data_IF_208352821038
#
_entry.id   IF_208352821038
#
_cell.length_a   1.000
_cell.length_b   1.000
_cell.length_c   1.000
_cell.angle_alpha   90.00
_cell.angle_beta   90.00
_cell.angle_gamma   90.00
#
_symmetry.space_group_name_H-M   'P 1'
#
loop_
_entity.id
_entity.type
_entity.pdbx_description
1 polymer ?
#
# COMPACT_ATOMS: atom_id res chain seq x y z
N UNK A 1 8.08 -16.75 0.79
CA UNK A 1 8.37 -15.19 1.58
C UNK A 1 8.84 -14.82 -0.19
N UNK A 2 7.17 -14.04 -0.62
CA UNK A 2 7.66 -12.73 -1.70
C UNK A 2 9.44 -12.38 -2.04
N UNK A 3 10.05 -12.77 -2.67
CA UNK A 3 11.38 -12.18 -3.14
C UNK A 3 10.90 -11.09 -4.12
N UNK A 4 11.00 -10.01 -3.44
CA UNK A 4 10.45 -8.68 -4.17
C UNK A 4 12.21 -8.38 -4.78
N UNK A 5 12.41 -8.63 -5.94
CA UNK A 5 13.35 -8.88 -6.99
C UNK A 5 13.65 -6.89 -7.08
N UNK A 6 15.13 -6.95 -6.50
CA UNK A 6 15.41 -5.39 -6.57
C UNK A 6 15.54 -5.38 -8.08
N UNK A 7 14.41 -4.57 -8.38
CA UNK A 7 14.86 -3.66 -10.05
C UNK A 7 15.65 -2.33 -9.91
N UNK A 8 16.63 -2.22 -10.66
CA UNK A 8 17.38 -0.95 -10.60
C UNK A 8 16.43 0.01 -11.21
N UNK A 9 16.43 0.83 -10.59
CA UNK A 9 15.34 1.97 -10.70
C UNK A 9 16.10 2.86 -11.61
N UNK A 10 16.03 3.87 -12.95
CA UNK A 10 16.61 4.55 -13.28
C UNK A 10 16.60 5.93 -12.58
N UNK A 11 17.39 6.82 -13.06
CA UNK A 11 17.61 8.16 -11.84
C UNK A 11 16.59 9.34 -12.16
N UNK A 12 15.56 9.27 -13.18
CA UNK A 12 14.61 9.94 -13.14
C UNK A 12 13.19 9.26 -13.41
N UNK A 13 13.29 7.69 -12.60
CA UNK A 13 11.94 7.37 -11.74
C UNK A 13 11.48 7.69 -10.96
N UNK A 14 10.54 8.58 -10.32
CA UNK A 14 9.68 9.01 -9.01
C UNK A 14 9.20 7.54 -8.44
N UNK A 15 9.59 7.33 -7.33
CA UNK A 15 9.01 6.49 -6.22
C UNK A 15 7.73 7.08 -5.26
N UNK A 16 7.20 6.05 -5.53
CA UNK A 16 5.76 6.37 -4.77
C UNK A 16 5.09 5.42 -3.66
N UNK A 17 5.47 5.84 -2.48
CA UNK A 17 5.38 4.75 -1.35
C UNK A 17 3.65 5.02 -1.09
N UNK A 18 3.03 3.80 -0.59
CA UNK A 18 1.95 3.79 -0.08
C UNK A 18 1.65 2.86 0.92
N UNK A 19 1.35 3.01 2.06
CA UNK A 19 0.86 1.77 2.90
C UNK A 19 -0.26 1.37 3.80
N UNK A 20 -0.42 0.17 4.18
CA UNK A 20 -1.65 -0.21 4.76
C UNK A 20 -2.37 -1.22 5.51
N UNK A 21 -3.15 -1.66 5.84
CA UNK A 21 -4.06 -2.91 5.97
C UNK A 21 -4.42 -3.30 4.74
N UNK A 22 -5.21 -2.65 3.75
CA UNK A 22 -6.00 -2.60 2.90
C UNK A 22 -6.66 -3.70 2.84
N UNK A 23 -7.41 -4.13 4.35
CA UNK A 23 -8.52 -4.88 4.62
C UNK A 23 -9.92 -4.02 4.08
N UNK A 24 -10.40 -5.52 3.48
CA UNK A 24 -11.73 -5.36 2.51
C UNK A 24 -11.73 -4.09 1.50
N UNK A 25 -11.21 -4.10 0.12
CA UNK A 25 -11.35 -3.40 -0.82
C UNK A 25 -12.00 -2.48 -0.67
N UNK A 26 -11.98 -0.82 0.00
CA UNK A 26 -13.37 -0.23 -0.16
C UNK A 26 -12.96 1.31 -0.36
N UNK A 27 -13.93 2.02 -0.84
CA UNK A 27 -13.86 3.42 -1.62
C UNK A 27 -13.00 4.25 -1.30
N UNK A 28 -12.31 3.96 0.12
CA UNK A 28 -10.98 4.75 0.68
C UNK A 28 -9.51 4.02 0.39
N UNK A 29 -9.62 2.87 0.21
CA UNK A 29 -8.31 2.50 -0.84
C UNK A 29 -8.33 2.64 -1.64
N UNK A 30 -9.60 2.47 -2.61
CA UNK A 30 -9.90 2.82 -4.13
C UNK A 30 -8.77 4.13 -4.37
N UNK A 31 -9.60 5.04 -3.96
CA UNK A 31 -9.34 6.36 -3.98
C UNK A 31 -7.55 6.58 -3.49
N UNK A 32 -7.12 5.79 -2.93
CA UNK A 32 -5.68 6.49 -2.48
C UNK A 32 -4.79 5.55 -3.54
N UNK A 33 -5.04 4.47 -3.87
CA UNK A 33 -4.57 3.51 -4.89
C UNK A 33 -4.57 4.35 -6.24
N UNK A 34 -5.66 4.75 -6.36
CA UNK A 34 -5.61 5.72 -7.65
C UNK A 34 -4.89 6.91 -7.76
N UNK A 35 -4.85 7.40 -6.59
CA UNK A 35 -3.81 8.67 -6.44
C UNK A 35 -2.63 8.83 -6.58
N UNK A 36 -2.43 7.35 -5.92
CA UNK A 36 -0.82 6.76 -6.35
C UNK A 36 -0.60 6.40 -7.70
N UNK A 37 -1.44 5.96 -8.17
CA UNK A 37 -1.04 5.09 -9.86
C UNK A 37 -1.00 6.26 -10.85
N UNK A 38 -2.46 7.55 -10.52
CA UNK A 38 -1.84 8.89 -11.18
C UNK A 38 -0.71 9.13 -11.57
N UNK A 39 0.56 9.28 -10.17
CA UNK A 39 2.10 9.83 -10.94
C UNK A 39 2.50 8.41 -11.85
N UNK A 40 3.84 9.94 -12.63
CA UNK A 40 4.69 8.76 -13.60
C UNK A 40 5.73 8.49 -12.53
N UNK A 41 5.60 7.34 -12.15
CA UNK A 41 6.79 6.69 -11.09
C UNK A 41 6.34 4.92 -10.94
N UNK A 42 7.28 4.85 -10.10
CA UNK A 42 7.28 3.28 -9.46
C UNK A 42 6.36 3.11 -8.21
N UNK A 43 5.32 2.60 -8.25
CA UNK A 43 4.51 2.50 -6.93
C UNK A 43 4.76 0.84 -6.23
N UNK A 44 4.93 1.29 -4.79
CA UNK A 44 5.64 0.66 -4.29
C UNK A 44 4.14 0.44 -2.29
N UNK A 45 3.67 -0.74 -2.88
CA UNK A 45 2.62 -1.05 -2.15
C UNK A 45 3.04 -1.90 -0.48
N UNK A 46 3.32 -1.15 0.60
CA UNK A 46 3.94 -1.64 1.63
C UNK A 46 2.08 -2.47 2.36
N UNK A 47 2.24 -4.02 2.32
CA UNK A 47 0.87 -4.78 3.10
C UNK A 47 1.42 -4.65 4.62
N UNK A 48 0.58 -4.34 5.49
CA UNK A 48 0.94 -4.52 7.01
C UNK A 48 0.27 -6.03 7.31
N UNK A 49 1.09 -6.70 7.77
CA UNK A 49 1.18 -8.43 8.34
C UNK A 49 0.18 -8.38 9.14
N UNK A 50 -0.71 -9.73 9.09
CA UNK A 50 -1.95 -9.46 10.48
C UNK A 50 -0.82 -9.89 11.62
N UNK A 51 -0.17 -9.99 12.11
CA UNK A 51 0.47 -10.32 13.72
C UNK A 51 0.83 -8.73 13.62
N UNK A 52 1.07 -7.61 12.80
CA UNK A 52 1.47 -6.32 13.50
C UNK A 52 -0.38 -5.78 13.49
N UNK A 53 -1.18 -6.21 12.29
CA UNK A 53 -2.43 -5.29 12.55
C UNK A 53 -3.06 -5.89 13.77
N UNK A 54 -2.87 -7.21 13.96
CA UNK A 54 -3.58 -7.19 15.53
C UNK A 54 -2.82 -6.59 16.52
N UNK A 55 -1.90 -6.09 16.64
CA UNK A 55 -1.06 -5.35 17.33
C UNK A 55 -2.23 -3.94 17.45
N UNK A 56 -2.69 -3.22 16.43
CA UNK A 56 -2.76 -2.05 16.93
C UNK A 56 -3.97 -1.61 17.01
N UNK A 57 -5.21 -1.92 17.62
CA UNK A 57 -6.42 -2.57 18.22
C UNK A 57 -7.20 -1.28 17.92
N UNK A 58 -7.96 -1.54 16.46
CA UNK A 58 -9.03 -0.64 15.85
C UNK A 58 -10.21 -0.92 16.39
N UNK A 59 -10.48 0.33 17.65
CA UNK A 59 -11.52 0.62 18.00
C UNK A 59 -12.89 0.47 16.98
N UNK A 60 -12.90 0.33 15.76
CA UNK A 60 -14.02 0.08 15.34
C UNK A 60 -14.26 -0.89 13.67
N UNK A 61 -15.68 -1.14 14.03
CA UNK A 61 -15.72 -1.54 12.12
C UNK A 61 -15.49 -0.85 10.88
N UNK A 62 -14.53 -0.72 10.23
CA UNK A 62 -14.75 -0.14 9.25
C UNK A 62 -15.88 -0.61 7.81
N UNK A 63 -16.89 -0.53 8.05
CA UNK A 63 -17.81 -1.04 7.28
C UNK A 63 -17.25 -0.84 5.47
N UNK A 64 -17.64 -1.49 5.14
CA UNK A 64 -17.48 -1.79 3.59
C UNK A 64 -17.89 -0.62 2.35
#
# INVERSE_FOLDING_TARGET
MPIIRARRLRSEEEIIVVGGTFDLLHKGHKTLLTKAFEQKGFVIIGLTTDRFAKKLHKQHEVES
#
